data_IF_879116898687
#
_entry.id   IF_879116898687
#
_cell.length_a   1.000
_cell.length_b   1.000
_cell.length_c   1.000
_cell.angle_alpha   90.00
_cell.angle_beta   90.00
_cell.angle_gamma   90.00
#
_symmetry.space_group_name_H-M   'P 1'
#
loop_
_entity.id
_entity.type
_entity.pdbx_description
1 polymer ?
#
# COMPACT_ATOMS: atom_id res chain seq x y z
N UNK A 1 29.26 18.86 -37.07
CA UNK A 1 28.88 18.37 -36.10
C UNK A 1 27.73 17.20 -36.04
N UNK A 2 28.06 16.06 -35.47
CA UNK A 2 27.19 14.94 -35.75
C UNK A 2 26.80 14.93 -34.34
N UNK A 3 25.45 15.27 -34.39
CA UNK A 3 24.61 14.92 -33.18
C UNK A 3 24.64 13.18 -32.92
N UNK A 4 25.42 12.70 -32.00
CA UNK A 4 25.25 11.89 -31.41
C UNK A 4 24.07 11.29 -30.78
N UNK A 5 23.20 10.55 -30.97
CA UNK A 5 21.86 10.42 -30.33
C UNK A 5 21.94 9.45 -29.34
N UNK A 6 21.25 10.34 -28.41
CA UNK A 6 21.31 10.70 -27.33
C UNK A 6 20.71 8.95 -26.99
N UNK A 7 22.17 8.34 -26.09
CA UNK A 7 21.90 6.93 -25.55
C UNK A 7 20.85 6.86 -24.76
N UNK A 8 19.68 6.34 -24.91
CA UNK A 8 18.72 5.56 -24.11
C UNK A 8 18.40 5.33 -22.92
N UNK A 9 17.89 6.45 -22.26
CA UNK A 9 17.93 6.70 -21.01
C UNK A 9 17.22 5.01 -20.10
N UNK A 10 18.11 4.24 -19.76
CA UNK A 10 17.71 2.97 -19.35
C UNK A 10 16.16 3.53 -18.33
N UNK A 11 14.67 2.38 -18.77
CA UNK A 11 13.90 2.61 -18.36
C UNK A 11 13.96 2.61 -16.89
N UNK A 12 13.08 4.17 -15.92
CA UNK A 12 13.18 4.17 -15.35
C UNK A 12 12.15 3.77 -14.43
N UNK A 13 12.43 2.65 -13.18
CA UNK A 13 11.05 2.22 -13.09
C UNK A 13 10.28 2.97 -12.32
N UNK A 14 8.89 3.18 -12.86
CA UNK A 14 7.73 4.03 -12.41
C UNK A 14 7.33 2.85 -11.23
N UNK A 15 6.84 2.99 -10.28
CA UNK A 15 6.07 2.61 -9.51
C UNK A 15 4.45 2.95 -9.70
N UNK A 16 3.84 1.36 -9.82
CA UNK A 16 2.24 1.44 -9.66
C UNK A 16 1.83 2.28 -9.32
N UNK A 17 1.20 3.57 -9.36
CA UNK A 17 0.48 4.43 -8.47
C UNK A 17 -0.90 3.98 -7.80
N UNK A 18 -1.70 3.32 -8.63
CA UNK A 18 -2.54 2.43 -8.17
C UNK A 18 -2.35 1.74 -7.06
N UNK A 19 -1.40 1.24 -6.80
CA UNK A 19 -0.63 0.16 -6.08
C UNK A 19 -0.25 0.88 -4.73
N UNK A 20 0.50 1.62 -4.90
CA UNK A 20 0.30 2.80 -3.60
C UNK A 20 -0.61 3.38 -3.25
N UNK A 21 -1.60 3.86 -3.66
CA UNK A 21 -2.71 4.20 -3.19
C UNK A 21 -3.59 2.95 -2.60
N UNK A 22 -3.77 2.24 -3.20
CA UNK A 22 -4.11 0.35 -2.54
C UNK A 22 -3.85 0.60 -1.19
N UNK A 23 -2.16 0.80 -0.99
CA UNK A 23 -1.44 0.43 -0.04
C UNK A 23 -1.60 1.46 1.34
N UNK A 24 -1.79 2.63 0.90
CA UNK A 24 -1.88 4.09 1.89
C UNK A 24 -3.75 3.58 2.28
N UNK A 25 -4.66 3.28 1.90
CA UNK A 25 -6.05 2.68 1.80
C UNK A 25 -5.97 1.99 2.82
N UNK A 26 -5.38 0.90 2.53
CA UNK A 26 -5.13 -0.88 3.48
C UNK A 26 -4.53 -0.28 4.75
N UNK A 27 -3.68 0.69 5.06
CA UNK A 27 -3.05 0.67 5.94
C UNK A 27 -4.18 2.07 7.12
N UNK A 28 -4.91 2.94 6.37
CA UNK A 28 -5.55 3.72 7.05
C UNK A 28 -6.76 2.81 7.75
N UNK A 29 -7.16 1.32 6.98
CA UNK A 29 -8.17 0.58 7.28
C UNK A 29 -7.37 -0.28 8.30
N UNK A 30 -6.28 -0.64 8.47
CA UNK A 30 -5.62 -1.31 9.35
C UNK A 30 -5.65 -0.29 10.55
N UNK A 31 -4.94 0.89 10.57
CA UNK A 31 -4.92 2.13 11.75
C UNK A 31 -6.18 1.99 12.17
N UNK A 32 -7.72 2.59 11.66
CA UNK A 32 -8.46 3.00 12.07
C UNK A 32 -9.26 1.51 13.31
N UNK A 33 -8.94 0.34 12.22
CA UNK A 33 -9.23 -0.92 13.43
C UNK A 33 -8.20 -0.76 14.37
N UNK A 34 -6.94 -0.66 14.16
CA UNK A 34 -6.14 -0.12 15.61
C UNK A 34 -6.18 0.51 16.30
N UNK A 35 -7.23 1.73 16.10
CA UNK A 35 -7.59 2.55 16.95
C UNK A 35 -8.94 2.26 18.16
N UNK A 36 -10.03 1.58 17.22
CA UNK A 36 -11.51 1.40 17.31
C UNK A 36 -11.37 -0.03 18.40
N UNK A 37 -10.01 -0.69 18.44
CA UNK A 37 -9.63 -1.61 19.33
C UNK A 37 -8.78 -1.40 20.35
N UNK A 38 -8.23 -0.55 20.62
CA UNK A 38 -6.80 -0.43 21.60
C UNK A 38 -7.18 1.17 21.97
N UNK A 39 -8.07 2.11 21.66
CA UNK A 39 -8.51 3.44 22.07
C UNK A 39 -10.05 3.70 22.36
N UNK A 40 -10.66 2.69 23.43
CA UNK A 40 -12.26 2.87 23.60
C UNK A 40 -12.79 4.46 23.62
N UNK A 41 -11.98 5.10 24.21
CA UNK A 41 -12.13 6.11 24.30
C UNK A 41 -12.16 7.26 23.34
N UNK A 42 -11.98 7.07 22.35
CA UNK A 42 -11.80 7.51 21.28
C UNK A 42 -12.97 8.22 20.43
N UNK A 43 -13.16 9.36 19.96
CA UNK A 43 -14.42 9.93 19.22
C UNK A 43 -14.89 8.82 17.91
N UNK A 44 -14.27 7.95 17.73
CA UNK A 44 -14.37 7.15 16.42
C UNK A 44 -14.89 5.82 17.22
N UNK A 45 -14.57 5.64 18.33
CA UNK A 45 -15.34 3.59 18.92
C UNK A 45 -16.75 3.62 18.53
N UNK A 46 -17.21 4.70 18.57
CA UNK A 46 -18.83 4.39 18.21
C UNK A 46 -19.50 4.61 17.07
N UNK A 47 -18.31 4.47 16.05
CA UNK A 47 -19.08 4.90 14.75
C UNK A 47 -19.16 3.02 14.52
N UNK A 48 -18.48 2.12 14.77
CA UNK A 48 -18.80 0.78 14.10
C UNK A 48 -18.83 -0.24 15.50
N UNK A 49 -20.02 -0.85 14.82
CA UNK A 49 -20.54 -2.37 16.11
C UNK A 49 -19.30 -3.02 16.81
N UNK A 50 -19.20 -3.54 17.58
CA UNK A 50 -17.51 -4.25 18.02
C UNK A 50 -17.40 -5.19 16.98
N UNK A 51 -18.32 -6.01 16.51
CA UNK A 51 -18.30 -6.99 15.42
C UNK A 51 -17.66 -6.76 14.34
N UNK A 52 -17.57 -5.79 13.74
CA UNK A 52 -16.97 -5.06 12.02
C UNK A 52 -15.87 -4.67 12.72
N UNK A 53 -14.94 -4.45 14.32
CA UNK A 53 -13.59 -4.45 14.25
C UNK A 53 -12.79 -5.29 13.91
N UNK A 54 -12.92 -6.59 14.16
CA UNK A 54 -12.10 -7.91 13.85
C UNK A 54 -11.89 -8.04 12.07
N UNK A 55 -13.00 -8.04 11.50
CA UNK A 55 -13.11 -7.90 9.91
C UNK A 55 -12.16 -7.03 10.08
N UNK A 56 -12.28 -5.39 10.11
CA UNK A 56 -11.89 -4.36 9.77
C UNK A 56 -10.52 -4.36 9.48
N UNK A 57 -9.56 -5.05 10.85
CA UNK A 57 -8.25 -5.08 11.39
C UNK A 57 -7.77 -6.42 10.16
N UNK A 58 -8.41 -7.57 9.84
CA UNK A 58 -8.37 -8.33 8.93
C UNK A 58 -8.28 -7.69 7.82
N UNK A 59 -9.29 -7.12 7.01
CA UNK A 59 -9.15 -6.35 5.87
C UNK A 59 -7.63 -5.72 5.48
N UNK A 60 -7.81 -4.94 6.43
CA UNK A 60 -6.78 -3.73 6.63
C UNK A 60 -5.16 -4.61 5.96
N UNK A 61 -5.47 -5.37 7.24
CA UNK A 61 -3.80 -6.39 7.39
C UNK A 61 -3.57 -6.80 6.12
N UNK A 62 -4.58 -7.37 5.49
CA UNK A 62 -4.74 -8.61 4.66
C UNK A 62 -4.03 -7.76 3.17
N UNK A 63 -5.21 -6.44 3.11
CA UNK A 63 -4.87 -5.68 2.11
C UNK A 63 -3.28 -5.33 2.34
N UNK A 64 -2.83 -4.62 3.32
CA UNK A 64 -1.86 -3.90 3.21
C UNK A 64 -0.35 -5.30 3.12
N UNK A 65 -0.64 -6.43 3.53
CA UNK A 65 0.12 -7.08 2.98
C UNK A 65 -0.05 -7.88 1.58
N UNK A 66 -0.90 -7.75 0.86
CA UNK A 66 -1.18 -8.22 -0.53
C UNK A 66 -0.54 -6.94 -1.05
N UNK A 67 -0.90 -5.20 -0.85
CA UNK A 67 -0.29 -4.54 -1.27
C UNK A 67 1.81 -4.48 -1.85
N UNK A 68 1.75 -4.69 -0.21
CA UNK A 68 3.55 -5.32 -0.18
C UNK A 68 4.18 -6.29 -0.75
N UNK A 69 3.46 -7.21 -0.90
CA UNK A 69 4.18 -7.64 -1.62
C UNK A 69 4.04 -8.01 -3.18
N UNK A 70 2.86 -7.07 -3.60
CA UNK A 70 2.96 -6.77 -5.25
C UNK A 70 4.09 -5.99 -5.33
N UNK A 71 4.14 -4.46 -4.22
CA UNK A 71 4.99 -3.51 -4.23
C UNK A 71 6.81 -4.12 -4.52
N UNK A 72 7.16 -5.39 -4.03
CA UNK A 72 7.99 -6.14 -3.84
C UNK A 72 8.45 -6.83 -5.19
N UNK A 73 7.04 -7.64 -5.48
CA UNK A 73 7.26 -8.21 -6.87
C UNK A 73 7.70 -7.48 -7.82
N UNK A 74 6.88 -5.76 -8.13
CA UNK A 74 7.05 -5.14 -9.29
C UNK A 74 8.72 -4.86 -8.68
N UNK A 75 9.23 -3.94 -7.51
CA UNK A 75 10.58 -3.74 -7.51
C UNK A 75 11.51 -5.07 -8.37
N UNK A 76 11.15 -5.97 -7.77
CA UNK A 76 12.11 -7.23 -8.16
C UNK A 76 12.37 -7.51 -9.59
N UNK A 77 11.29 -7.56 -10.27
CA UNK A 77 11.01 -7.26 -11.48
C UNK A 77 11.46 -6.37 -12.48
N UNK A 78 11.53 -5.17 -11.96
CA UNK A 78 12.28 -3.96 -12.26
C UNK A 78 13.52 -4.44 -12.20
N UNK A 79 14.38 -5.21 -10.71
CA UNK A 79 15.46 -5.22 -10.97
C UNK A 79 16.14 -6.38 -12.02
N UNK A 80 15.44 -7.17 -12.23
CA UNK A 80 15.68 -8.06 -13.18
C UNK A 80 15.45 -8.25 -14.53
N UNK A 81 15.06 -6.62 -15.24
CA UNK A 81 14.78 -6.04 -16.39
C UNK A 81 16.38 -5.83 -16.79
N UNK A 82 17.00 -5.12 -15.45
CA UNK A 82 18.21 -4.30 -16.21
C UNK A 82 19.51 -5.15 -15.87
#
# INVERSE_FOLDING_TARGET
MTVKPNRSAAPRWKPPIWLIVADVLSLALLMLGLMLQFAPDSPVSGLLPPEAKLPLLAIGGTGAAVCWVALMLSVLNARRAR
#
